data_IF_061606091192
#
_entry.id   IF_061606091192
#
_cell.length_a   1.000
_cell.length_b   1.000
_cell.length_c   1.000
_cell.angle_alpha   90.00
_cell.angle_beta   90.00
_cell.angle_gamma   90.00
#
_symmetry.space_group_name_H-M   'P 1'
#
loop_
_entity.id
_entity.type
_entity.pdbx_description
1 polymer ?
#
# COMPACT_ATOMS: atom_id res chain seq x y z
N UNK A 1 14.82 -9.76 35.97
CA UNK A 1 13.71 -9.34 35.59
C UNK A 1 12.82 -10.24 34.39
N UNK A 2 12.03 -10.83 34.74
CA UNK A 2 11.05 -11.56 33.70
C UNK A 2 10.31 -10.83 32.73
N UNK A 3 11.07 -10.55 31.59
CA UNK A 3 10.28 -10.05 30.25
C UNK A 3 8.61 -10.91 29.93
N UNK A 4 7.90 -10.05 29.92
CA UNK A 4 6.02 -10.54 30.09
C UNK A 4 6.12 -10.30 28.35
N UNK A 5 5.17 -11.61 27.76
CA UNK A 5 4.75 -11.89 26.80
C UNK A 5 4.50 -10.53 25.58
N UNK A 6 3.59 -9.54 26.54
CA UNK A 6 3.42 -8.38 26.16
C UNK A 6 4.46 -7.44 25.49
N UNK A 7 5.49 -7.44 26.06
CA UNK A 7 7.10 -6.95 25.72
C UNK A 7 7.95 -7.39 24.50
N UNK A 8 7.64 -8.92 24.17
CA UNK A 8 7.87 -9.72 23.39
C UNK A 8 7.43 -9.30 21.83
N UNK A 9 5.91 -8.28 22.12
CA UNK A 9 5.67 -8.54 20.77
C UNK A 9 5.97 -6.94 20.37
N UNK A 10 6.53 -6.00 21.11
CA UNK A 10 7.07 -4.92 20.44
C UNK A 10 8.52 -4.71 20.11
N UNK A 11 9.20 -5.83 20.62
CA UNK A 11 10.79 -6.39 20.12
C UNK A 11 10.67 -7.00 18.22
N UNK A 12 9.45 -7.60 18.64
CA UNK A 12 9.59 -7.78 17.05
C UNK A 12 9.05 -6.96 15.95
N UNK A 13 10.31 -6.24 15.94
CA UNK A 13 10.90 -5.37 14.40
C UNK A 13 10.13 -5.99 13.57
N UNK A 14 9.06 -5.67 12.87
CA UNK A 14 8.79 -6.38 11.38
C UNK A 14 9.83 -6.10 10.35
N UNK A 15 10.41 -7.28 10.13
CA UNK A 15 11.28 -7.04 9.22
C UNK A 15 11.01 -6.68 7.84
N UNK A 16 11.39 -5.54 7.67
CA UNK A 16 10.93 -4.35 6.87
C UNK A 16 12.02 -4.97 6.08
N UNK A 17 11.77 -5.48 5.09
CA UNK A 17 12.67 -5.79 4.12
C UNK A 17 13.32 -4.70 3.42
N UNK A 18 14.25 -4.21 3.12
CA UNK A 18 15.05 -2.90 2.48
C UNK A 18 14.01 -2.69 1.14
N UNK A 19 12.87 -1.17 1.35
CA UNK A 19 12.62 -1.14 0.32
C UNK A 19 13.29 -1.03 -1.02
N UNK A 20 13.17 -1.70 -1.88
CA UNK A 20 14.04 -2.29 -3.10
C UNK A 20 13.50 -0.90 -3.69
N UNK A 21 15.19 -0.38 -4.68
CA UNK A 21 14.60 0.49 -5.60
C UNK A 21 13.92 0.43 -6.30
N UNK A 22 13.07 0.94 -6.30
CA UNK A 22 11.80 0.69 -7.84
C UNK A 22 10.46 -0.06 -6.95
N UNK A 23 10.73 -0.54 -5.68
CA UNK A 23 9.62 -1.10 -5.34
C UNK A 23 8.33 -0.27 -5.52
N UNK A 24 7.42 -0.71 -5.10
CA UNK A 24 5.89 -0.43 -4.90
C UNK A 24 5.84 0.93 -3.60
N UNK A 25 6.05 0.52 -2.53
CA UNK A 25 6.85 1.32 -1.54
C UNK A 25 7.21 2.46 -1.61
N UNK A 26 8.50 2.68 -2.53
CA UNK A 26 8.86 3.75 -3.13
C UNK A 26 8.00 4.49 -4.15
N UNK A 27 7.48 3.84 -4.79
CA UNK A 27 6.52 4.78 -6.16
C UNK A 27 5.38 4.72 -5.36
N UNK A 28 4.72 4.71 -4.08
CA UNK A 28 3.35 4.87 -2.90
C UNK A 28 4.22 6.48 -2.77
N UNK A 29 5.54 6.20 -2.07
CA UNK A 29 5.96 7.56 -1.34
C UNK A 29 6.16 8.71 -2.13
N UNK A 30 6.75 8.51 -3.19
CA UNK A 30 7.28 9.67 -4.31
C UNK A 30 5.83 10.28 -4.75
N UNK A 31 4.58 9.43 -4.37
CA UNK A 31 3.37 10.07 -4.51
C UNK A 31 2.22 10.67 -3.94
N UNK A 32 3.01 11.05 -2.32
CA UNK A 32 2.77 10.86 -1.30
C UNK A 32 1.27 10.11 -0.91
N UNK A 33 1.65 8.63 -1.20
CA UNK A 33 0.33 7.71 -1.27
C UNK A 33 0.50 6.89 -0.46
N UNK A 34 -0.51 6.48 0.27
CA UNK A 34 -0.08 5.24 0.94
C UNK A 34 -0.65 3.73 0.46
N UNK A 35 1.02 3.05 0.69
CA UNK A 35 0.91 1.80 -0.22
C UNK A 35 0.02 0.87 -0.02
N UNK A 36 -1.00 0.89 0.87
CA UNK A 36 -1.90 -0.16 1.02
C UNK A 36 -2.94 0.57 -0.07
N UNK A 37 -3.54 1.86 -0.48
CA UNK A 37 -4.26 2.94 -1.44
C UNK A 37 -3.50 2.33 -2.93
N UNK A 38 -2.04 2.34 -3.15
CA UNK A 38 -1.51 1.73 -4.28
C UNK A 38 -1.71 0.24 -4.77
N UNK A 39 -1.57 -0.40 -3.85
CA UNK A 39 -1.74 -1.82 -4.13
C UNK A 39 -3.31 -1.90 -4.30
N UNK A 40 -4.36 -1.43 -3.42
CA UNK A 40 -5.47 -1.90 -4.09
C UNK A 40 -6.01 -1.23 -5.35
N UNK A 41 -5.45 -0.04 -5.70
CA UNK A 41 -5.54 0.23 -7.14
C UNK A 41 -5.50 -0.27 -7.64
N UNK A 42 -3.79 -1.12 -8.25
CA UNK A 42 -3.25 -2.00 -9.03
C UNK A 42 -4.28 -3.24 -9.07
N UNK A 43 -4.81 -3.63 -7.47
CA UNK A 43 -5.64 -5.15 -7.72
C UNK A 43 -6.78 -4.52 -8.41
N UNK A 44 -7.49 -3.90 -8.20
CA UNK A 44 -8.97 -3.38 -9.25
C UNK A 44 -8.74 -2.90 -10.60
N UNK A 45 -7.23 -2.37 -10.83
CA UNK A 45 -6.96 -2.41 -12.53
C UNK A 45 -6.63 -3.46 -13.23
N UNK A 46 -6.00 -4.40 -12.69
CA UNK A 46 -5.73 -5.90 -13.17
C UNK A 46 -7.08 -6.71 -12.94
N UNK A 47 -7.73 -6.62 -11.63
CA UNK A 47 -9.04 -7.42 -12.04
C UNK A 47 -10.00 -7.24 -13.21
N UNK A 48 -9.69 -5.67 -13.49
CA UNK A 48 -9.97 -5.06 -15.40
C UNK A 48 -9.79 -5.58 -15.85
N UNK A 49 -9.01 -6.29 -16.04
CA UNK A 49 -8.31 -6.99 -17.39
C UNK A 49 -6.95 -5.99 -17.84
N UNK A 50 -6.13 -4.99 -16.71
CA UNK A 50 -5.15 -4.04 -17.14
C UNK A 50 -3.85 -5.28 -16.86
N UNK A 51 -3.00 -5.18 -17.60
CA UNK A 51 -1.70 -5.67 -17.31
C UNK A 51 -0.82 -4.89 -15.88
N UNK A 52 -0.31 -5.69 -15.50
CA UNK A 52 0.19 -5.66 -14.04
C UNK A 52 0.97 -4.03 -13.80
N UNK A 53 1.89 -4.13 -14.94
CA UNK A 53 2.60 -2.98 -14.90
C UNK A 53 1.71 -1.45 -15.51
N UNK A 54 1.23 -1.47 -16.55
CA UNK A 54 0.05 -0.85 -16.90
C UNK A 54 -0.96 0.06 -16.05
N UNK A 55 -1.35 -1.16 -15.42
CA UNK A 55 -2.08 -0.77 -13.83
C UNK A 55 -1.28 -0.18 -12.66
N UNK A 56 0.28 -0.57 -12.51
CA UNK A 56 0.65 0.54 -11.70
C UNK A 56 0.94 1.98 -12.02
N UNK A 57 1.17 2.30 -13.61
CA UNK A 57 1.41 3.57 -14.32
C UNK A 57 0.59 4.30 -13.66
N UNK A 58 -1.20 4.11 -14.11
CA UNK A 58 -2.40 4.02 -14.23
C UNK A 58 -2.96 4.63 -12.86
N UNK A 59 -2.28 3.33 -12.06
CA UNK A 59 -2.33 3.66 -9.89
C UNK A 59 -1.59 5.18 -9.91
N UNK A 60 -0.63 5.25 -10.22
CA UNK A 60 0.47 6.47 -10.34
C UNK A 60 0.01 7.84 -10.40
N UNK A 61 -0.52 7.90 -11.81
CA UNK A 61 -0.84 9.04 -12.68
C UNK A 61 -2.27 9.53 -12.44
N UNK A 62 -3.26 8.66 -11.57
CA UNK A 62 -4.71 8.87 -11.43
C UNK A 62 -5.20 8.63 -10.44
N UNK A 63 -4.53 9.59 -9.20
CA UNK A 63 -5.46 9.43 -8.02
C UNK A 63 -7.01 9.18 -8.14
N UNK A 64 -7.00 8.48 -7.95
CA UNK A 64 -8.75 7.20 -7.57
C UNK A 64 -9.05 8.78 -6.06
N UNK A 65 -9.92 9.76 -6.32
CA UNK A 65 -10.23 10.83 -5.67
C UNK A 65 -11.20 9.92 -4.44
N UNK A 66 -10.93 10.34 -3.28
CA UNK A 66 -11.89 10.09 -2.07
C UNK A 66 -12.92 8.63 -2.63
N UNK A 67 -13.03 7.53 -1.81
CA UNK A 67 -13.87 6.31 -2.57
C UNK A 67 -14.58 6.76 -0.83
N UNK A 68 -15.17 7.80 -1.01
CA UNK A 68 -16.51 7.91 0.10
C UNK A 68 -17.49 7.03 0.15
N UNK A 69 -17.62 6.18 1.16
CA UNK A 69 -19.10 5.30 1.05
C UNK A 69 -20.56 6.43 1.30
N UNK A 70 -21.15 6.92 0.37
CA UNK A 70 -22.18 7.19 0.32
C UNK A 70 -22.64 7.30 1.56
N UNK A 71 -22.34 8.74 2.98
CA UNK A 71 -23.15 8.42 3.90
C UNK A 71 -24.75 8.72 3.78
N UNK A 72 -25.71 7.73 3.96
CA UNK A 72 -27.06 7.64 4.24
C UNK A 72 -27.85 8.75 5.02
N UNK A 73 -27.79 9.87 3.74
CA UNK A 73 -28.69 10.77 4.46
C UNK A 73 -30.01 10.05 4.72
#
# INVERSE_FOLDING_TARGET
MKICSRDQRLLIKKKGGAAREGGMAVRAAKQDMPLATLKTRVKKLVDKGMDRERAVEVALLRPIGPQGRPRRT
#
